data_IF_586592510729
#
_entry.id   IF_586592510729
#
_cell.length_a   1.000
_cell.length_b   1.000
_cell.length_c   1.000
_cell.angle_alpha   90.00
_cell.angle_beta   90.00
_cell.angle_gamma   90.00
#
_symmetry.space_group_name_H-M   'P 1'
#
loop_
_entity.id
_entity.type
_entity.pdbx_description
1 polymer ?
#
# COMPACT_ATOMS: atom_id res chain seq x y z
N UNK A 1 -23.54 -0.15 -0.10
CA UNK A 1 -23.08 1.27 -0.48
C UNK A 1 -22.99 1.09 -1.87
N UNK A 2 -24.23 2.14 -2.53
CA UNK A 2 -24.80 2.48 -4.08
C UNK A 2 -23.48 2.86 -4.61
N UNK A 3 -23.04 2.30 -5.82
CA UNK A 3 -22.46 1.96 -6.67
C UNK A 3 -23.65 2.80 -8.04
N UNK A 4 -22.84 4.04 -8.13
CA UNK A 4 -23.33 4.70 -9.39
C UNK A 4 -23.17 4.42 -10.68
N UNK A 5 -22.60 3.50 -11.14
CA UNK A 5 -22.05 3.10 -12.21
C UNK A 5 -22.87 1.74 -12.87
N UNK A 6 -23.25 1.08 -11.76
CA UNK A 6 -23.96 -0.11 -11.62
C UNK A 6 -25.76 0.11 -11.64
N UNK A 7 -26.06 1.32 -10.83
CA UNK A 7 -27.28 1.45 -9.73
C UNK A 7 -27.83 0.86 -9.02
N UNK A 8 -26.76 -0.45 -8.16
CA UNK A 8 -26.51 -1.08 -7.47
C UNK A 8 -26.40 -0.91 -6.14
N UNK A 9 -27.09 -1.23 -5.10
CA UNK A 9 -26.84 -0.56 -3.45
C UNK A 9 -27.69 0.47 -3.15
N UNK A 10 -27.24 0.75 -1.97
CA UNK A 10 -28.41 1.47 -1.07
C UNK A 10 -27.73 2.93 -1.59
N UNK A 11 -28.84 3.95 -1.65
CA UNK A 11 -28.52 5.14 -2.08
C UNK A 11 -28.06 6.38 -0.75
N UNK A 12 -27.50 6.85 -1.04
CA UNK A 12 -27.05 8.15 -0.01
C UNK A 12 -25.78 8.26 0.04
N UNK A 13 -25.04 9.09 0.93
CA UNK A 13 -24.10 9.30 1.22
C UNK A 13 -23.62 9.14 2.42
N UNK A 14 -22.80 8.01 2.76
CA UNK A 14 -22.29 7.68 4.65
C UNK A 14 -20.90 7.74 4.88
N UNK A 15 -20.34 8.88 5.26
CA UNK A 15 -18.75 9.18 5.56
C UNK A 15 -18.41 8.31 6.54
N UNK A 16 -19.55 8.17 7.20
CA UNK A 16 -19.11 7.15 8.70
C UNK A 16 -18.35 5.50 8.14
N UNK A 17 -19.62 5.02 6.82
CA UNK A 17 -19.15 3.65 6.47
C UNK A 17 -18.30 3.62 5.78
N UNK A 18 -17.52 4.61 5.12
CA UNK A 18 -17.03 4.53 3.68
C UNK A 18 -15.42 4.43 4.81
N UNK A 19 -15.26 5.34 6.06
CA UNK A 19 -13.97 5.17 6.58
C UNK A 19 -14.02 3.77 7.34
N UNK A 20 -14.88 3.04 7.87
CA UNK A 20 -15.02 1.75 8.31
C UNK A 20 -14.58 1.02 7.55
N UNK A 21 -15.30 1.29 6.05
CA UNK A 21 -14.58 0.02 5.44
C UNK A 21 -13.33 0.23 4.84
N UNK A 22 -12.87 0.91 4.66
CA UNK A 22 -11.36 1.71 4.52
C UNK A 22 -10.76 1.14 5.65
N UNK A 23 -10.86 1.05 6.80
CA UNK A 23 -10.07 0.16 7.83
C UNK A 23 -10.03 -0.86 7.77
N UNK A 24 -11.25 -1.62 7.43
CA UNK A 24 -11.32 -3.16 7.42
C UNK A 24 -10.91 -3.63 6.26
N UNK A 25 -10.71 -2.87 4.97
CA UNK A 25 -9.67 -3.24 3.83
C UNK A 25 -8.44 -3.22 4.83
N UNK A 26 -7.77 -2.17 5.04
CA UNK A 26 -6.47 -1.92 5.32
C UNK A 26 -6.48 -2.98 6.15
N UNK A 27 -6.64 -3.30 7.62
CA UNK A 27 -6.61 -4.54 8.37
C UNK A 27 -6.44 -5.92 7.60
N UNK A 28 -7.69 -5.94 6.89
CA UNK A 28 -7.56 -7.27 5.64
C UNK A 28 -6.09 -7.53 4.80
N UNK A 29 -5.49 -6.55 4.43
CA UNK A 29 -4.38 -6.20 3.67
C UNK A 29 -3.08 -6.49 4.66
N UNK A 30 -3.42 -6.29 5.78
CA UNK A 30 -1.84 -6.25 6.94
C UNK A 30 -2.11 -7.83 7.44
N UNK A 31 -3.35 -8.06 7.85
CA UNK A 31 -3.34 -9.31 8.15
C UNK A 31 -3.27 -10.43 7.67
N UNK A 32 -3.45 -10.17 5.94
CA UNK A 32 -3.59 -11.65 5.30
C UNK A 32 -2.12 -11.62 4.16
N UNK A 33 -1.39 -10.50 4.05
CA UNK A 33 -0.35 -9.94 3.35
C UNK A 33 0.82 -9.65 4.46
N UNK A 34 1.37 -10.43 4.12
CA UNK A 34 2.92 -10.54 4.83
C UNK A 34 4.19 -9.71 4.01
N UNK A 35 3.85 -9.39 2.59
CA UNK A 35 4.22 -8.07 2.05
C UNK A 35 3.77 -6.71 2.69
N UNK A 36 2.67 -6.83 3.07
CA UNK A 36 1.98 -5.31 3.51
C UNK A 36 2.80 -4.93 4.75
N UNK A 37 2.60 -6.11 5.49
CA UNK A 37 2.31 -6.13 6.69
C UNK A 37 4.14 -5.87 7.14
N UNK A 38 4.78 -6.44 7.22
CA UNK A 38 6.25 -5.92 6.83
C UNK A 38 6.88 -4.38 6.81
N UNK A 39 5.93 -3.75 5.62
CA UNK A 39 6.33 -2.45 5.36
C UNK A 39 5.74 -1.36 5.97
N UNK A 40 4.28 -2.01 6.32
CA UNK A 40 3.70 -0.88 7.62
C UNK A 40 4.84 -0.91 8.90
N UNK A 41 4.78 -2.05 9.47
CA UNK A 41 5.77 -1.64 10.49
C UNK A 41 7.25 -1.11 10.31
N UNK A 42 7.65 -1.35 9.01
CA UNK A 42 9.05 -0.79 8.85
C UNK A 42 8.92 0.61 8.65
N UNK A 43 8.00 0.64 8.24
CA UNK A 43 7.87 2.15 8.00
C UNK A 43 7.24 3.40 9.24
N UNK A 44 6.68 2.39 9.74
CA UNK A 44 6.48 2.89 11.21
C UNK A 44 7.54 3.47 12.04
N UNK A 45 8.28 2.54 12.25
CA UNK A 45 9.45 2.52 12.84
C UNK A 45 10.75 3.57 12.36
N UNK A 46 10.61 3.95 11.30
CA UNK A 46 11.74 5.04 10.49
C UNK A 46 10.97 6.17 10.99
N UNK A 47 9.33 6.58 10.53
CA UNK A 47 8.35 7.46 10.74
C UNK A 47 8.55 7.75 11.76
N UNK A 48 8.75 7.12 13.18
CA UNK A 48 8.78 7.41 14.66
C UNK A 48 10.35 8.06 15.04
N UNK A 49 11.01 7.25 14.19
CA UNK A 49 12.47 7.98 14.19
C UNK A 49 12.69 9.44 13.92
N UNK A 50 12.13 9.70 12.90
CA UNK A 50 12.34 11.27 12.00
C UNK A 50 11.58 12.25 12.95
N UNK A 51 10.25 12.00 13.57
CA UNK A 51 9.33 12.23 14.05
C UNK A 51 10.16 12.92 15.48
N UNK A 52 10.84 12.00 16.32
CA UNK A 52 11.79 12.28 17.03
C UNK A 52 13.04 13.01 17.03
N UNK A 53 13.85 13.26 16.14
CA UNK A 53 14.61 13.55 15.56
C UNK A 53 14.52 15.22 14.72
N UNK A 54 13.12 15.79 14.35
CA UNK A 54 12.33 17.02 13.81
C UNK A 54 12.86 16.65 12.58
N UNK A 55 12.85 15.39 11.80
CA UNK A 55 13.13 15.69 10.17
C UNK A 55 12.00 15.68 9.92
N UNK A 56 11.15 16.44 9.48
CA UNK A 56 9.98 16.71 9.06
C UNK A 56 9.78 16.46 7.57
N UNK A 57 10.62 16.64 6.59
CA UNK A 57 10.88 16.72 5.36
C UNK A 57 11.66 15.13 5.10
N UNK A 58 12.29 14.24 5.88
CA UNK A 58 11.86 13.09 5.32
C UNK A 58 11.34 12.23 6.50
N UNK A 59 10.30 12.68 7.02
CA UNK A 59 8.89 11.82 7.52
C UNK A 59 8.19 12.56 6.50
N UNK A 60 8.18 13.28 6.08
CA UNK A 60 6.57 13.87 4.54
C UNK A 60 7.11 12.40 3.83
N UNK A 61 8.83 12.55 3.05
CA UNK A 61 9.00 11.49 2.04
C UNK A 61 8.66 10.08 2.26
N UNK A 62 8.76 9.70 3.45
CA UNK A 62 8.67 8.29 3.86
C UNK A 62 7.28 8.18 4.13
N UNK A 63 6.52 9.18 4.68
CA UNK A 63 5.24 8.90 4.39
C UNK A 63 4.72 8.77 3.15
N UNK A 64 4.53 9.51 2.28
CA UNK A 64 4.14 9.51 0.71
C UNK A 64 4.82 8.51 -0.06
N UNK A 65 6.10 7.65 0.41
CA UNK A 65 6.73 6.58 -0.63
C UNK A 65 5.65 5.52 0.38
N UNK A 66 5.33 4.85 1.61
CA UNK A 66 4.78 4.37 2.49
C UNK A 66 3.41 4.49 1.67
N UNK A 67 2.69 4.98 1.31
CA UNK A 67 1.64 5.73 1.13
C UNK A 67 1.19 4.96 -0.02
N UNK A 68 2.26 5.25 -1.03
CA UNK A 68 2.40 5.14 -2.45
C UNK A 68 2.30 3.02 -2.35
N UNK A 69 3.44 2.59 -1.58
CA UNK A 69 3.79 1.27 -1.65
C UNK A 69 2.26 0.39 -1.28
N UNK A 70 1.63 0.75 -0.36
CA UNK A 70 0.74 0.19 0.21
C UNK A 70 -0.49 -0.02 -0.46
N UNK A 71 -0.71 1.30 -1.22
CA UNK A 71 -1.67 1.38 -2.41
C UNK A 71 -1.81 0.89 -3.69
N UNK A 72 -0.15 0.72 -4.13
CA UNK A 72 -0.02 -0.42 -4.98
C UNK A 72 -0.13 -2.05 -4.58
N UNK A 73 0.68 -2.43 -3.68
CA UNK A 73 0.46 -3.84 -3.03
C UNK A 73 -1.23 -3.77 -2.80
N UNK A 74 -1.63 -3.29 -2.41
CA UNK A 74 -3.56 -3.72 -1.92
C UNK A 74 -4.37 -3.54 -3.36
N UNK A 75 -3.50 -2.61 -4.55
CA UNK A 75 -4.75 -2.85 -5.56
C UNK A 75 -3.83 -4.11 -6.67
N UNK A 76 -2.65 -4.41 -6.55
CA UNK A 76 -1.75 -5.58 -6.69
C UNK A 76 -2.69 -6.76 -6.19
N UNK A 77 -3.03 -7.02 -5.08
CA UNK A 77 -3.89 -7.84 -4.44
C UNK A 77 -5.29 -8.55 -4.38
N UNK A 78 -6.00 -7.37 -4.46
CA UNK A 78 -6.96 -7.16 -5.25
C UNK A 78 -7.25 -7.42 -6.66
N UNK A 79 -6.51 -7.47 -7.62
CA UNK A 79 -6.34 -7.62 -9.05
C UNK A 79 -6.11 -8.83 -9.03
N UNK A 80 -5.42 -9.61 -8.19
CA UNK A 80 -4.69 -11.11 -7.89
C UNK A 80 -6.09 -12.15 -7.80
N UNK A 81 -6.48 -11.75 -6.80
CA UNK A 81 -8.04 -11.78 -5.96
C UNK A 81 -9.21 -12.03 -7.18
N UNK A 82 -9.33 -11.09 -7.79
CA UNK A 82 -10.25 -11.30 -8.75
C UNK A 82 -9.61 -11.82 -10.38
N UNK A 83 -9.06 -11.67 -10.38
CA UNK A 83 -8.21 -12.75 -11.74
C UNK A 83 -8.83 -14.25 -10.89
N UNK A 84 -8.21 -14.72 -10.10
CA UNK A 84 -8.41 -16.01 -9.48
C UNK A 84 -10.12 -16.39 -9.26
N UNK A 85 -10.51 -15.74 -8.97
CA UNK A 85 -12.15 -15.75 -8.83
C UNK A 85 -12.80 -15.75 -10.34
N UNK A 86 -12.57 -14.79 -11.27
CA UNK A 86 -13.05 -15.25 -13.16
C UNK A 86 -12.34 -16.13 -13.11
N UNK A 87 -11.04 -16.47 -13.15
CA UNK A 87 -10.74 -17.90 -13.97
C UNK A 87 -9.80 -18.48 -13.04
N UNK A 88 -9.88 -19.97 -12.54
CA UNK A 88 -9.53 -21.14 -12.24
C UNK A 88 -8.77 -21.69 -13.19
N UNK A 89 -8.30 -21.67 -14.19
CA UNK A 89 -7.65 -21.94 -14.92
C UNK A 89 -6.20 -21.52 -15.47
N UNK A 90 -5.29 -22.22 -15.60
CA UNK A 90 -4.50 -21.01 -16.55
C UNK A 90 -4.92 -20.54 -17.71
N UNK A 91 -4.49 -19.58 -18.04
CA UNK A 91 -5.15 -18.36 -19.08
C UNK A 91 -3.91 -17.59 -19.36
N UNK A 92 -3.54 -17.22 -20.48
CA UNK A 92 -2.33 -16.57 -21.13
C UNK A 92 -2.58 -14.77 -20.76
N UNK A 93 -4.33 -14.49 -21.16
CA UNK A 93 -4.77 -13.45 -20.74
C UNK A 93 -4.26 -12.78 -19.42
N UNK A 94 -4.66 -13.67 -19.01
CA UNK A 94 -5.11 -13.72 -17.14
C UNK A 94 -3.86 -13.26 -16.28
N UNK A 95 -2.76 -14.21 -17.13
CA UNK A 95 -1.18 -14.01 -16.78
C UNK A 95 -1.14 -12.62 -16.85
N UNK A 96 -1.02 -11.73 -18.21
CA UNK A 96 -0.41 -11.21 -18.22
C UNK A 96 -1.17 -9.74 -17.75
N UNK A 97 -2.64 -10.00 -17.45
CA UNK A 97 -3.16 -8.55 -16.36
C UNK A 97 -2.23 -8.83 -15.23
N UNK A 98 -2.45 -10.24 -14.69
CA UNK A 98 -1.63 -10.24 -13.18
C UNK A 98 0.30 -9.75 -13.05
N UNK A 99 0.39 -10.27 -14.22
CA UNK A 99 2.13 -9.50 -14.52
C UNK A 99 1.88 -7.89 -14.15
N UNK A 100 1.20 -7.43 -15.15
CA UNK A 100 1.05 -5.77 -15.19
C UNK A 100 1.21 -4.81 -13.87
N UNK A 101 -0.01 -5.83 -13.02
CA UNK A 101 -0.53 -5.40 -11.60
C UNK A 101 0.66 -5.64 -10.99
N UNK A 102 1.28 -6.87 -10.46
CA UNK A 102 2.82 -6.86 -10.06
C UNK A 102 4.21 -6.09 -10.68
N UNK A 103 4.02 -5.81 -11.83
CA UNK A 103 5.15 -4.50 -12.08
C UNK A 103 4.78 -3.50 -11.74
N UNK A 104 3.56 -2.84 -11.70
CA UNK A 104 3.13 -1.77 -10.91
C UNK A 104 3.44 -1.82 -9.70
N UNK A 105 3.47 -2.69 -8.74
CA UNK A 105 3.77 -3.01 -7.28
C UNK A 105 4.79 -2.73 -7.24
N UNK A 106 5.67 -3.54 -7.91
CA UNK A 106 7.23 -3.65 -7.97
C UNK A 106 8.04 -2.13 -8.62
N UNK A 107 7.64 -1.78 -9.06
CA UNK A 107 7.76 0.11 -9.25
C UNK A 107 7.74 0.56 -8.14
N UNK A 108 6.51 0.36 -6.92
CA UNK A 108 6.59 1.36 -5.77
C UNK A 108 7.65 0.57 -5.03
N UNK A 109 7.78 -0.11 -5.13
CA UNK A 109 8.35 -1.25 -3.70
C UNK A 109 9.86 -0.94 -4.09
N UNK A 110 10.15 -0.73 -5.20
CA UNK A 110 11.75 0.06 -5.24
C UNK A 110 11.97 1.27 -5.29
N UNK A 111 10.86 2.54 -5.75
CA UNK A 111 10.68 3.55 -4.91
C UNK A 111 10.48 3.71 -3.51
N UNK A 112 9.96 3.17 -2.62
CA UNK A 112 10.13 3.05 -0.96
C UNK A 112 11.17 2.53 -0.72
N UNK A 113 11.90 1.42 -1.06
CA UNK A 113 13.09 0.85 -1.13
C UNK A 113 14.31 1.98 -0.63
N UNK A 114 14.14 2.47 -2.38
CA UNK A 114 15.51 3.84 -2.25
C UNK A 114 15.26 4.81 -1.14
N UNK A 115 14.03 5.79 -1.48
CA UNK A 115 13.75 6.33 -0.60
C UNK A 115 13.75 5.94 1.32
N UNK A 116 13.53 4.49 1.70
CA UNK A 116 13.97 4.54 2.67
C UNK A 116 15.35 4.20 3.13
N UNK A 117 16.08 3.57 2.35
CA UNK A 117 17.75 3.48 2.48
C UNK A 117 18.58 4.97 2.43
N UNK A 118 17.96 5.83 1.60
CA UNK A 118 18.67 7.14 1.86
C UNK A 118 18.55 7.77 2.67
N UNK A 119 17.25 7.67 3.53
CA UNK A 119 16.99 8.40 4.48
C UNK A 119 17.20 7.68 5.47
N UNK A 120 17.64 6.41 5.74
CA UNK A 120 18.44 5.68 6.39
C UNK A 120 19.70 5.95 6.84
N UNK A 121 20.75 6.51 5.75
CA UNK A 121 21.41 6.43 5.76
C UNK A 121 21.95 8.03 5.84
N UNK A 122 20.82 8.74 6.13
CA UNK A 122 21.02 9.90 6.21
C UNK A 122 20.54 10.42 8.20
N UNK A 123 19.84 10.16 8.59
CA UNK A 123 19.52 9.51 9.99
C UNK A 123 20.68 8.78 10.60
N UNK A 124 21.26 7.88 9.94
CA UNK A 124 22.80 7.38 10.98
C UNK A 124 23.66 8.32 10.52
N UNK A 125 23.79 9.26 9.86
CA UNK A 125 24.93 10.60 9.86
C UNK A 125 23.98 11.08 10.88
N UNK A 126 23.42 11.31 11.42
CA UNK A 126 22.49 13.04 12.29
C UNK A 126 22.82 12.13 13.97
N UNK A 127 23.00 10.83 14.12
CA UNK A 127 22.73 9.95 14.95
C UNK A 127 24.36 10.02 15.44
N UNK A 128 25.06 9.68 14.49
CA UNK A 128 26.51 9.66 14.54
C UNK A 128 27.26 11.07 15.09
N UNK A 129 26.38 11.67 14.48
CA UNK A 129 27.29 13.25 14.70
C UNK A 129 27.27 14.03 15.92
#
# INVERSE_FOLDING_TARGET
MYNKFLGTGEKGYHPMRKIQVCLSGLRYAVHYDFSVAYKVYLSIITLVICFLFRQWVDFLLIMAATALVLIAEMFNSAIEALCDFVETNENHKIKVIKDISAAAAGISILLWAVILGVEFSHLWQIMRG
#
